data_IF_078784914260
#
_entry.id   IF_078784914260
#
_cell.length_a   1.000
_cell.length_b   1.000
_cell.length_c   1.000
_cell.angle_alpha   90.00
_cell.angle_beta   90.00
_cell.angle_gamma   90.00
#
_symmetry.space_group_name_H-M   'P 1'
#
loop_
_entity.id
_entity.type
_entity.pdbx_description
1 polymer ?
#
# COMPACT_ATOMS: atom_id res chain seq x y z
N UNK A 1 -12.59 -21.90 -19.92
CA UNK A 1 -11.71 -22.34 -19.11
C UNK A 1 -12.12 -20.93 -17.97
N UNK A 2 -12.11 -21.11 -16.63
CA UNK A 2 -12.79 -20.01 -15.68
C UNK A 2 -11.71 -19.44 -15.86
N UNK A 3 -11.50 -18.23 -16.02
CA UNK A 3 -10.43 -17.39 -15.40
C UNK A 3 -10.14 -17.33 -13.81
N UNK A 4 -9.00 -18.31 -13.27
CA UNK A 4 -8.94 -18.50 -11.79
C UNK A 4 -8.09 -17.65 -11.24
N UNK A 5 -9.08 -16.48 -11.30
CA UNK A 5 -7.80 -15.01 -10.65
C UNK A 5 -7.42 -15.40 -8.92
N UNK A 6 -6.09 -15.46 -9.18
CA UNK A 6 -5.31 -16.40 -8.26
C UNK A 6 -5.69 -14.84 -6.83
N UNK A 7 -6.35 -15.84 -5.71
CA UNK A 7 -6.41 -14.41 -4.71
C UNK A 7 -4.96 -14.12 -3.84
N UNK A 8 -5.30 -13.32 -3.42
CA UNK A 8 -4.04 -12.19 -2.68
C UNK A 8 -4.16 -13.43 -1.54
N UNK A 9 -2.34 -13.37 -1.07
CA UNK A 9 -2.39 -13.85 0.26
C UNK A 9 -1.94 -13.41 1.20
N UNK A 10 -2.54 -13.56 2.45
CA UNK A 10 -2.15 -12.66 3.79
C UNK A 10 -0.53 -12.84 3.83
N UNK A 11 -0.07 -11.72 4.54
CA UNK A 11 1.53 -11.92 5.27
C UNK A 11 0.85 -11.30 6.30
N UNK A 12 2.05 -12.18 7.47
CA UNK A 12 2.29 -11.75 8.80
C UNK A 12 3.76 -12.13 9.57
N UNK A 13 3.61 -10.79 10.14
CA UNK A 13 5.18 -10.58 10.32
C UNK A 13 5.22 -10.10 11.83
N UNK A 14 6.04 -10.53 12.42
CA UNK A 14 6.35 -11.02 14.09
C UNK A 14 7.34 -11.29 14.53
N UNK A 15 7.53 -10.24 15.44
CA UNK A 15 9.48 -9.79 16.15
C UNK A 15 10.01 -9.46 15.07
N UNK A 16 10.33 -9.18 14.02
CA UNK A 16 11.32 -9.10 12.93
C UNK A 16 12.04 -7.91 13.24
N UNK A 17 13.74 -8.30 13.39
CA UNK A 17 14.25 -7.86 13.90
C UNK A 17 15.55 -7.67 12.87
N UNK A 18 16.30 -6.54 12.43
CA UNK A 18 17.32 -6.77 11.13
C UNK A 18 18.63 -6.36 11.87
N UNK A 19 19.59 -6.57 11.93
CA UNK A 19 21.02 -6.03 12.72
C UNK A 19 21.91 -5.87 11.48
N UNK A 20 22.75 -5.48 10.97
CA UNK A 20 23.63 -5.49 9.26
C UNK A 20 25.18 -5.42 10.42
N UNK A 21 25.83 -6.02 10.37
CA UNK A 21 27.15 -6.10 11.17
C UNK A 21 27.61 -7.78 10.67
N UNK A 22 28.43 -7.74 12.21
CA UNK A 22 29.21 -9.34 11.95
C UNK A 22 28.56 -10.08 13.05
N UNK A 23 28.31 -11.13 13.14
CA UNK A 23 27.50 -12.29 14.00
C UNK A 23 26.48 -11.30 14.76
N UNK A 24 25.20 -10.87 13.58
CA UNK A 24 24.53 -9.67 14.38
C UNK A 24 23.27 -10.50 15.23
N UNK A 25 23.40 -11.73 15.25
CA UNK A 25 22.41 -12.15 16.52
C UNK A 25 22.77 -12.56 17.87
N UNK A 26 23.93 -12.01 18.31
CA UNK A 26 24.14 -12.02 19.16
C UNK A 26 23.86 -10.29 20.25
N UNK A 27 23.70 -9.91 19.54
CA UNK A 27 23.14 -8.01 19.63
C UNK A 27 21.77 -7.91 19.90
N UNK A 28 20.74 -9.32 19.49
CA UNK A 28 19.36 -9.01 19.35
C UNK A 28 18.63 -8.88 20.97
N UNK A 29 19.31 -9.59 21.90
CA UNK A 29 18.97 -9.58 23.07
C UNK A 29 19.12 -8.34 23.84
N UNK A 30 20.15 -7.88 23.40
CA UNK A 30 20.30 -6.52 24.24
C UNK A 30 19.63 -5.12 23.35
N UNK A 31 18.92 -5.37 22.18
CA UNK A 31 18.48 -4.53 21.15
C UNK A 31 16.92 -4.97 22.08
N UNK A 32 16.26 -6.02 22.10
CA UNK A 32 15.10 -5.87 22.67
C UNK A 32 14.96 -5.40 24.43
N UNK A 33 16.77 -5.42 24.92
CA UNK A 33 16.18 -4.92 26.26
C UNK A 33 16.58 -3.71 26.71
N UNK A 34 16.36 -2.66 24.96
CA UNK A 34 16.40 -1.34 25.05
C UNK A 34 17.56 -0.29 24.36
N UNK A 35 18.58 -1.10 24.01
CA UNK A 35 19.72 -0.95 23.41
C UNK A 35 19.34 0.15 22.46
N UNK A 36 19.45 1.22 22.37
CA UNK A 36 19.23 2.02 20.98
C UNK A 36 20.23 2.06 19.34
N UNK A 37 19.49 2.62 18.22
CA UNK A 37 20.24 2.07 17.28
C UNK A 37 21.71 3.10 17.03
N UNK A 38 21.78 4.03 18.13
CA UNK A 38 23.05 4.73 18.27
C UNK A 38 23.87 4.26 19.03
N UNK A 39 23.79 3.50 20.20
CA UNK A 39 24.39 2.83 21.22
C UNK A 39 25.08 1.44 20.32
N UNK A 40 24.19 0.49 19.34
CA UNK A 40 24.68 -0.70 18.74
C UNK A 40 25.19 0.34 17.86
N UNK A 41 25.48 0.92 16.76
CA UNK A 41 26.51 1.89 16.14
C UNK A 41 27.44 1.95 17.04
N UNK A 42 27.61 2.91 17.59
CA UNK A 42 28.51 3.04 18.15
C UNK A 42 29.71 2.22 19.13
N UNK A 43 28.91 1.31 19.86
CA UNK A 43 29.69 0.55 20.64
C UNK A 43 30.03 -0.24 19.57
N UNK A 44 29.29 -0.94 18.80
CA UNK A 44 29.85 -1.83 18.20
C UNK A 44 29.67 -2.16 16.86
N UNK A 45 29.40 -1.01 16.13
CA UNK A 45 29.53 -0.93 14.22
C UNK A 45 28.80 -1.20 13.99
N UNK A 46 27.25 -1.58 14.29
CA UNK A 46 26.48 -2.42 13.72
C UNK A 46 25.03 -1.66 13.34
N UNK A 47 24.71 -1.41 12.31
CA UNK A 47 23.09 -0.87 12.24
C UNK A 47 22.25 -1.71 12.52
N UNK A 48 21.14 -0.74 13.02
CA UNK A 48 19.93 -1.53 13.37
C UNK A 48 19.03 -1.25 12.27
N UNK A 49 18.92 -1.63 11.16
CA UNK A 49 17.81 -1.94 10.03
C UNK A 49 16.26 -1.98 10.56
N UNK A 50 15.60 -2.92 11.06
CA UNK A 50 14.64 -3.02 11.86
C UNK A 50 14.60 -3.61 13.31
N UNK A 51 13.51 -2.96 13.93
CA UNK A 51 13.32 -3.47 15.26
C UNK A 51 11.91 -3.74 15.62
N UNK A 52 11.90 -4.99 16.14
CA UNK A 52 10.19 -5.54 16.59
C UNK A 52 9.11 -5.13 15.59
N UNK A 53 9.19 -5.54 13.93
CA UNK A 53 8.42 -5.16 13.49
C UNK A 53 7.04 -6.50 13.86
N UNK A 54 6.04 -5.83 13.39
CA UNK A 54 5.03 -7.04 14.24
C UNK A 54 3.55 -6.21 12.91
N UNK A 55 3.45 -6.84 11.80
CA UNK A 55 2.53 -6.10 10.99
C UNK A 55 1.35 -7.32 10.32
N UNK A 56 0.38 -7.31 10.10
CA UNK A 56 -0.57 -8.06 9.46
C UNK A 56 -1.52 -7.56 8.63
N UNK A 57 -1.39 -8.01 7.28
CA UNK A 57 -1.53 -7.81 5.69
C UNK A 57 -2.41 -8.28 5.15
N UNK A 58 -3.88 -8.24 5.39
CA UNK A 58 -4.85 -9.38 4.74
C UNK A 58 -4.78 -9.51 3.34
N UNK A 59 -5.17 -10.40 2.77
CA UNK A 59 -5.24 -11.04 1.66
C UNK A 59 -5.71 -10.15 0.68
N UNK A 60 -5.48 -9.98 -0.44
CA UNK A 60 -6.31 -8.61 -1.55
C UNK A 60 -6.21 -7.23 -0.82
N UNK A 61 -5.73 -6.98 -0.42
CA UNK A 61 -5.74 -5.70 0.34
C UNK A 61 -4.56 -4.94 -0.07
N UNK A 62 -4.38 -3.25 -0.10
CA UNK A 62 -3.19 -2.64 -0.47
C UNK A 62 -2.53 -2.43 0.86
N UNK A 63 -1.08 -3.38 1.04
CA UNK A 63 -0.70 -2.49 2.38
C UNK A 63 0.19 -1.27 1.91
N UNK A 64 -0.05 -0.17 2.56
CA UNK A 64 1.43 0.29 2.46
C UNK A 64 2.20 0.96 3.44
N UNK A 65 3.44 0.67 3.66
CA UNK A 65 4.28 0.79 4.32
C UNK A 65 5.04 2.53 3.78
N UNK A 66 5.23 3.24 4.97
CA UNK A 66 5.94 4.59 4.22
C UNK A 66 6.69 4.98 5.83
N UNK A 67 6.84 5.76 5.08
CA UNK A 67 8.32 6.95 6.24
C UNK A 67 9.37 7.48 5.56
N UNK A 68 10.28 7.95 6.10
CA UNK A 68 11.28 8.87 5.38
C UNK A 68 12.31 7.77 5.43
N UNK A 69 13.30 8.33 4.43
CA UNK A 69 14.51 7.98 4.17
C UNK A 69 15.46 7.41 5.05
N UNK A 70 15.74 5.96 5.18
CA UNK A 70 16.22 5.84 6.25
C UNK A 70 15.70 4.97 7.50
N UNK A 71 14.51 5.02 7.32
CA UNK A 71 13.49 3.87 8.13
C UNK A 71 12.93 2.76 7.98
N UNK A 72 13.52 2.10 7.07
CA UNK A 72 13.68 0.13 6.69
C UNK A 72 12.93 -0.12 6.11
N UNK A 73 11.93 1.01 5.14
CA UNK A 73 10.96 0.64 4.55
C UNK A 73 11.55 -0.79 3.67
N UNK A 74 12.22 -0.54 2.19
CA UNK A 74 13.45 -1.45 1.84
C UNK A 74 13.63 -2.28 2.09
N UNK A 75 13.80 -2.33 3.10
CA UNK A 75 15.02 -3.67 4.07
C UNK A 75 13.76 -4.63 4.20
N UNK A 76 12.55 -3.90 4.91
CA UNK A 76 11.24 -4.85 5.69
C UNK A 76 10.58 -5.39 4.30
N UNK A 77 10.25 -4.41 3.17
CA UNK A 77 9.76 -5.45 1.97
C UNK A 77 10.42 -6.38 1.47
N UNK A 78 12.33 -6.36 1.63
CA UNK A 78 13.22 -7.44 0.95
C UNK A 78 12.81 -8.68 1.96
N UNK A 79 12.50 -8.64 3.01
CA UNK A 79 12.03 -9.39 3.92
C UNK A 79 11.15 -10.36 3.58
N UNK A 80 10.11 -9.89 3.06
CA UNK A 80 8.68 -10.62 2.54
C UNK A 80 9.12 -11.95 1.53
N UNK A 81 10.30 -11.69 0.49
CA UNK A 81 10.60 -12.51 -0.66
C UNK A 81 11.94 -12.99 -0.12
N UNK A 82 12.30 -12.39 1.10
CA UNK A 82 14.01 -12.83 1.40
C UNK A 82 14.40 -12.81 0.93
N UNK A 83 14.59 -12.00 0.51
CA UNK A 83 16.03 -10.98 -0.30
C UNK A 83 17.36 -10.81 0.25
N UNK A 84 16.48 -10.61 1.97
CA UNK A 84 17.27 -10.02 3.26
C UNK A 84 16.99 -11.45 4.28
N UNK A 85 17.82 -12.19 4.48
CA UNK A 85 17.70 -12.56 5.72
C UNK A 85 17.46 -11.83 6.98
N UNK A 86 16.33 -12.06 8.02
CA UNK A 86 16.27 -11.47 9.13
C UNK A 86 17.11 -11.78 10.15
N UNK A 87 17.68 -11.17 11.36
CA UNK A 87 18.20 -11.66 12.49
C UNK A 87 17.28 -12.36 13.52
N UNK A 88 16.23 -11.75 13.35
CA UNK A 88 15.18 -12.60 14.19
C UNK A 88 13.97 -12.54 13.75
N UNK A 89 13.11 -12.76 14.37
CA UNK A 89 11.44 -13.11 13.88
C UNK A 89 11.04 -14.12 12.77
N UNK A 90 9.82 -13.92 12.06
CA UNK A 90 9.17 -14.57 11.12
C UNK A 90 8.42 -13.71 10.46
N UNK A 91 8.33 -14.23 9.23
CA UNK A 91 7.44 -13.66 7.61
C UNK A 91 6.75 -15.06 7.23
N UNK A 92 5.32 -14.98 7.67
CA UNK A 92 4.61 -15.97 7.84
C UNK A 92 3.23 -15.71 6.27
N UNK A 93 3.29 -16.27 5.32
CA UNK A 93 2.42 -15.76 3.78
C UNK A 93 1.79 -17.35 4.17
N UNK A 94 0.46 -17.44 3.81
CA UNK A 94 -0.38 -18.24 3.15
C UNK A 94 -0.07 -19.73 5.10
N UNK A 95 0.18 -19.36 5.95
CA UNK A 95 0.47 -20.43 7.40
C UNK A 95 2.22 -20.68 7.28
N UNK A 96 2.91 -20.53 5.93
CA UNK A 96 3.94 -21.04 6.13
C UNK A 96 5.06 -19.95 6.20
N UNK A 97 6.22 -20.14 7.14
CA UNK A 97 7.18 -18.99 7.37
C UNK A 97 8.33 -19.16 6.49
N UNK A 98 8.28 -17.91 5.96
CA UNK A 98 9.16 -18.06 4.67
C UNK A 98 10.75 -17.93 5.16
N UNK A 99 11.19 -17.19 6.25
CA UNK A 99 12.35 -17.75 7.17
C UNK A 99 12.86 -18.99 7.04
N UNK A 100 11.78 -19.84 7.26
CA UNK A 100 12.59 -21.25 7.17
C UNK A 100 12.60 -22.34 6.22
N UNK A 101 12.15 -21.68 5.56
CA UNK A 101 12.08 -22.04 3.91
C UNK A 101 14.20 -22.66 2.92
N UNK A 102 13.89 -23.66 3.02
CA UNK A 102 15.18 -24.35 2.86
C UNK A 102 15.35 -23.56 0.90
N UNK A 103 16.79 -23.23 0.22
CA UNK A 103 16.86 -22.69 -1.03
C UNK A 103 15.56 -23.30 -2.20
N UNK A 104 15.29 -24.34 -2.12
CA UNK A 104 14.59 -24.92 -3.25
C UNK A 104 13.20 -24.31 -3.06
N UNK A 105 12.48 -24.68 -2.00
CA UNK A 105 11.07 -24.57 -1.39
C UNK A 105 11.49 -22.60 -1.88
N UNK A 106 12.17 -21.83 -0.96
CA UNK A 106 12.07 -20.49 -1.49
C UNK A 106 12.44 -20.17 -3.06
N UNK A 107 13.35 -21.04 -3.57
CA UNK A 107 12.74 -20.35 -4.97
C UNK A 107 11.94 -20.45 -6.06
N UNK A 108 10.99 -21.51 -5.60
CA UNK A 108 9.41 -21.63 -5.93
C UNK A 108 8.46 -20.47 -5.46
N UNK A 109 8.74 -20.58 -4.04
CA UNK A 109 8.15 -19.33 -3.52
C UNK A 109 7.97 -18.21 -4.12
N UNK A 110 9.67 -17.70 -4.45
CA UNK A 110 9.50 -16.54 -5.41
C UNK A 110 9.29 -16.10 -6.81
N UNK A 111 9.47 -17.38 -7.26
CA UNK A 111 9.03 -17.88 -8.73
C UNK A 111 7.34 -17.55 -9.03
N UNK A 112 6.34 -17.98 -7.54
CA UNK A 112 5.37 -18.27 -8.08
C UNK A 112 4.66 -17.35 -6.89
N UNK A 113 4.61 -17.63 -5.89
CA UNK A 113 4.48 -16.55 -4.87
C UNK A 113 4.37 -14.89 -4.66
N UNK A 114 5.68 -14.82 -5.20
CA UNK A 114 5.50 -13.25 -5.43
C UNK A 114 6.13 -12.88 -6.30
N UNK A 115 6.04 -11.08 -7.04
CA UNK A 115 6.73 -10.44 -7.78
C UNK A 115 7.02 -8.92 -7.10
N UNK A 116 7.59 -8.53 -8.22
CA UNK A 116 8.64 -7.25 -7.29
C UNK A 116 8.58 -6.34 -8.42
N UNK A 117 8.37 -5.21 -7.80
CA UNK A 117 8.87 -3.95 -9.20
C UNK A 117 9.43 -2.83 -8.41
N UNK A 118 10.31 -2.59 -8.75
CA UNK A 118 11.67 -2.02 -8.15
C UNK A 118 11.99 -0.40 -8.38
N UNK A 119 11.75 0.29 -7.65
CA UNK A 119 12.24 2.09 -8.12
C UNK A 119 13.26 2.54 -9.09
N UNK A 120 13.89 1.41 -9.39
CA UNK A 120 15.04 1.83 -10.47
C UNK A 120 14.54 0.55 -11.55
N UNK A 121 13.32 0.49 -12.05
CA UNK A 121 12.75 -0.19 -13.40
C UNK A 121 13.25 -1.64 -13.05
N UNK A 122 14.56 -2.15 -13.09
CA UNK A 122 15.26 -2.96 -13.05
C UNK A 122 14.85 -4.06 -14.67
N UNK A 123 14.60 -3.03 -15.60
CA UNK A 123 14.63 -3.70 -16.81
C UNK A 123 15.92 -4.34 -17.48
N UNK A 124 15.92 -5.56 -18.25
CA UNK A 124 16.88 -5.73 -18.64
C UNK A 124 17.23 -5.18 -19.97
N UNK A 125 18.48 -4.04 -20.60
CA UNK A 125 18.43 -3.70 -21.24
C UNK A 125 18.39 -3.79 -22.88
N UNK A 126 19.13 -5.22 -23.07
CA UNK A 126 19.10 -5.92 -24.00
C UNK A 126 18.12 -7.05 -24.19
N UNK A 127 16.59 -6.74 -23.97
CA UNK A 127 15.99 -7.05 -23.91
C UNK A 127 14.68 -6.19 -24.37
N UNK A 128 13.62 -6.59 -25.39
CA UNK A 128 12.17 -6.12 -25.86
C UNK A 128 11.60 -5.84 -24.06
N UNK A 129 10.50 -5.10 -24.94
CA UNK A 129 9.64 -4.66 -23.87
C UNK A 129 8.90 -6.11 -23.85
N UNK A 130 8.24 -7.27 -24.90
CA UNK A 130 7.97 -8.31 -25.03
C UNK A 130 8.72 -9.06 -23.76
N UNK A 131 10.04 -9.05 -24.34
CA UNK A 131 10.75 -10.11 -23.69
C UNK A 131 11.43 -9.71 -22.32
N UNK A 132 10.89 -8.42 -21.63
CA UNK A 132 11.38 -8.04 -20.23
C UNK A 132 10.27 -8.91 -19.72
N UNK A 133 8.59 -8.74 -20.46
CA UNK A 133 7.74 -8.80 -19.64
C UNK A 133 7.56 -10.10 -19.37
N UNK A 134 7.88 -11.36 -20.61
CA UNK A 134 7.49 -12.95 -20.52
C UNK A 134 8.78 -13.02 -19.29
N UNK A 135 9.59 -11.98 -18.71
CA UNK A 135 10.56 -12.90 -18.46
C UNK A 135 10.52 -13.64 -17.07
N UNK A 136 9.66 -13.42 -16.29
CA UNK A 136 8.86 -14.59 -15.30
C UNK A 136 8.43 -15.56 -15.27
N UNK A 137 7.96 -15.76 -16.65
CA UNK A 137 7.02 -16.86 -17.56
C UNK A 137 8.42 -18.09 -17.84
N UNK A 138 9.62 -17.20 -18.55
CA UNK A 138 10.02 -17.80 -18.88
C UNK A 138 11.07 -18.80 -17.73
N UNK A 139 11.25 -18.06 -16.81
CA UNK A 139 11.99 -18.95 -15.12
C UNK A 139 10.50 -19.94 -15.03
N UNK A 140 9.33 -19.43 -14.85
CA UNK A 140 8.49 -20.75 -14.45
C UNK A 140 8.45 -21.88 -15.55
N UNK A 141 9.14 -21.72 -17.01
CA UNK A 141 8.59 -23.04 -17.63
C UNK A 141 7.99 -22.92 -18.74
N UNK A 142 6.93 -21.91 -18.74
CA UNK A 142 5.74 -21.71 -19.80
C UNK A 142 6.22 -22.25 -21.43
N UNK A 143 5.30 -22.28 -22.12
CA UNK A 143 5.58 -22.25 -23.57
C UNK A 143 5.88 -21.22 -24.13
N UNK A 144 6.52 -20.80 -25.25
CA UNK A 144 6.85 -19.33 -25.30
C UNK A 144 5.01 -18.70 -26.00
N UNK A 145 4.59 -19.12 -27.12
CA UNK A 145 3.25 -18.98 -27.00
C UNK A 145 2.36 -18.53 -25.92
N UNK A 146 2.67 -19.19 -24.80
CA UNK A 146 1.58 -19.14 -23.39
C UNK A 146 2.13 -17.91 -22.79
N UNK A 147 3.72 -17.65 -22.41
CA UNK A 147 4.58 -16.41 -22.63
C UNK A 147 3.63 -15.21 -23.29
N UNK A 148 3.59 -15.15 -24.59
CA UNK A 148 3.65 -13.90 -25.73
C UNK A 148 2.16 -13.46 -25.49
N UNK A 149 1.00 -14.25 -25.23
CA UNK A 149 -0.18 -14.08 -25.10
C UNK A 149 -0.47 -13.51 -23.69
N UNK A 150 0.03 -13.87 -22.93
CA UNK A 150 -0.02 -12.91 -21.47
C UNK A 150 0.81 -12.05 -21.21
N UNK A 151 1.63 -12.02 -21.62
CA UNK A 151 2.97 -10.96 -21.88
C UNK A 151 1.72 -9.70 -22.67
N UNK A 152 1.06 -9.92 -24.36
CA UNK A 152 1.13 -8.89 -24.64
C UNK A 152 -0.79 -8.27 -24.03
N UNK A 153 -1.37 -8.96 -23.28
CA UNK A 153 -2.53 -8.83 -22.38
C UNK A 153 -2.14 -7.76 -21.68
N UNK A 154 -1.20 -8.16 -20.51
CA UNK A 154 -0.51 -7.16 -19.69
C UNK A 154 0.19 -5.84 -20.12
N UNK A 155 1.13 -5.75 -21.47
CA UNK A 155 1.52 -4.85 -21.88
C UNK A 155 0.21 -3.77 -22.81
N UNK A 156 -0.88 -4.29 -23.19
CA UNK A 156 -2.27 -3.32 -23.87
C UNK A 156 -2.83 -3.02 -22.30
N UNK A 157 -3.04 -3.77 -21.51
CA UNK A 157 -3.49 -3.31 -19.80
C UNK A 157 -3.08 -1.90 -19.04
N UNK A 158 -1.52 -2.34 -19.35
CA UNK A 158 -0.87 -0.57 -18.92
C UNK A 158 -0.65 0.04 -20.03
N UNK A 159 -1.32 0.23 -21.01
CA UNK A 159 -1.23 1.62 -22.28
C UNK A 159 0.37 1.02 -22.84
N UNK A 160 1.17 0.26 -22.98
CA UNK A 160 2.19 0.04 -23.98
C UNK A 160 1.73 -0.69 -25.21
N UNK A 161 0.24 -0.78 -25.90
CA UNK A 161 0.19 -1.34 -27.44
C UNK A 161 0.93 -0.92 -28.28
N UNK A 162 1.53 -1.75 -29.04
CA UNK A 162 2.73 -1.35 -30.05
C UNK A 162 3.60 -1.09 -29.72
N UNK A 163 4.36 -0.88 -28.09
CA UNK A 163 6.14 -0.75 -28.01
C UNK A 163 6.37 -1.57 -27.92
N UNK A 164 6.06 -3.31 -27.94
CA UNK A 164 6.27 -4.74 -27.78
C UNK A 164 8.04 -4.92 -28.03
N UNK A 165 8.18 -4.87 -29.23
CA UNK A 165 9.48 -4.55 -29.73
C UNK A 165 10.65 -3.29 -29.66
N UNK A 166 10.24 -2.81 -28.39
CA UNK A 166 11.00 -1.40 -28.26
C UNK A 166 11.91 -1.79 -27.29
N UNK A 167 13.16 -1.42 -26.96
CA UNK A 167 14.14 -1.24 -26.11
C UNK A 167 14.25 -0.40 -24.68
N UNK A 168 14.51 -0.71 -23.51
CA UNK A 168 14.50 0.25 -22.49
C UNK A 168 15.00 1.79 -22.54
N UNK A 169 16.13 1.77 -23.58
CA UNK A 169 16.65 2.88 -23.96
C UNK A 169 15.92 3.63 -24.95
N UNK A 170 14.97 3.58 -25.28
CA UNK A 170 13.66 3.60 -26.23
C UNK A 170 12.46 4.88 -25.34
N UNK A 171 12.44 4.22 -24.36
CA UNK A 171 11.55 4.41 -23.65
C UNK A 171 11.40 5.95 -22.63
N UNK A 172 10.02 6.60 -22.56
CA UNK A 172 10.58 6.92 -21.51
C UNK A 172 10.19 6.72 -19.77
N UNK A 173 10.85 7.14 -18.77
CA UNK A 173 10.68 7.02 -17.23
C UNK A 173 9.29 6.22 -16.75
N UNK A 174 8.19 6.90 -17.50
CA UNK A 174 6.99 6.14 -17.53
C UNK A 174 6.72 4.96 -17.83
N UNK A 175 6.94 5.07 -19.51
CA UNK A 175 6.99 4.32 -20.03
C UNK A 175 7.91 2.73 -19.58
N UNK A 176 9.03 2.54 -19.45
CA UNK A 176 9.88 1.92 -18.48
C UNK A 176 9.06 1.70 -17.01
N UNK A 177 8.36 2.21 -16.15
CA UNK A 177 8.20 1.92 -15.18
C UNK A 177 6.24 1.12 -15.73
N UNK A 178 5.80 1.39 -16.62
CA UNK A 178 4.86 0.46 -17.03
C UNK A 178 5.32 -1.14 -17.34
N UNK A 179 6.28 -1.01 -17.97
CA UNK A 179 7.55 -2.55 -18.50
C UNK A 179 7.32 -2.93 -17.50
N UNK A 180 7.86 -2.68 -16.14
CA UNK A 180 7.72 -3.28 -14.93
C UNK A 180 6.96 -3.70 -13.91
N UNK A 181 5.89 -2.71 -14.11
CA UNK A 181 4.42 -3.45 -13.20
C UNK A 181 3.92 -4.29 -14.80
N UNK A 182 4.05 -3.92 -15.91
CA UNK A 182 3.23 -5.32 -16.89
C UNK A 182 4.18 -6.58 -16.47
N UNK A 183 5.25 -6.72 -15.92
CA UNK A 183 6.49 -8.32 -16.11
C UNK A 183 6.02 -8.18 -14.71
N UNK A 184 5.95 -7.69 -13.88
CA UNK A 184 5.26 -8.13 -12.25
C UNK A 184 4.12 -8.63 -12.47
N UNK A 185 2.86 -8.33 -13.05
CA UNK A 185 1.66 -8.67 -13.31
C UNK A 185 1.48 -9.81 -14.13
N UNK A 186 2.34 -10.19 -15.08
CA UNK A 186 2.38 -11.35 -16.21
C UNK A 186 2.88 -12.29 -15.22
N UNK A 187 3.70 -12.43 -14.33
CA UNK A 187 4.17 -13.50 -13.65
C UNK A 187 2.81 -14.14 -12.81
N UNK A 188 1.55 -13.50 -12.82
CA UNK A 188 0.74 -14.19 -11.92
C UNK A 188 0.79 -14.35 -10.51
N UNK A 189 1.70 -13.81 -10.01
CA UNK A 189 1.84 -13.49 -8.22
C UNK A 189 0.77 -13.38 -6.73
N UNK A 190 0.34 -14.09 -6.40
CA UNK A 190 -0.63 -13.35 -5.50
C UNK A 190 -0.12 -12.41 -4.46
N UNK A 191 1.44 -12.14 -4.48
CA UNK A 191 1.76 -11.30 -3.48
C UNK A 191 2.65 -10.06 -4.70
N UNK A 192 2.63 -8.89 -4.19
CA UNK A 192 3.09 -8.00 -5.39
C UNK A 192 3.82 -6.91 -4.68
N UNK A 193 5.13 -7.13 -4.46
CA UNK A 193 6.15 -6.05 -3.40
C UNK A 193 6.53 -4.77 -4.91
N UNK A 194 6.12 -3.74 -4.11
CA UNK A 194 6.41 -2.33 -4.78
C UNK A 194 7.23 -1.49 -4.04
N UNK A 195 8.48 -1.04 -4.01
CA UNK A 195 9.53 -0.46 -3.45
C UNK A 195 9.79 0.71 -4.59
N UNK A 196 8.76 1.50 -3.75
CA UNK A 196 9.06 3.38 -4.31
C UNK A 196 8.78 3.34 -5.55
N UNK A 197 7.50 2.39 -6.35
CA UNK A 197 7.85 1.86 -7.25
C UNK A 197 7.19 3.00 -8.56
N UNK A 198 6.45 4.75 -7.69
CA UNK A 198 5.81 5.81 -8.63
C UNK A 198 7.02 6.78 -8.54
N UNK A 199 8.32 6.98 -7.24
CA UNK A 199 9.14 7.73 -6.74
C UNK A 199 9.74 8.68 -8.16
N UNK A 200 9.93 8.12 -8.87
CA UNK A 200 10.96 8.78 -10.16
C UNK A 200 10.20 8.72 -11.37
N UNK A 201 8.75 9.06 -10.97
CA UNK A 201 7.95 9.97 -11.69
C UNK A 201 7.36 11.23 -11.96
N UNK A 202 7.10 11.81 -13.01
CA UNK A 202 6.47 13.26 -12.53
C UNK A 202 5.09 12.91 -12.34
N UNK A 203 4.96 14.10 -11.46
CA UNK A 203 3.30 14.05 -11.12
C UNK A 203 2.11 13.46 -11.69
N UNK A 204 2.25 13.60 -13.16
CA UNK A 204 1.20 13.17 -13.89
C UNK A 204 0.90 12.15 -14.30
N UNK A 205 1.97 11.65 -14.68
CA UNK A 205 2.69 9.87 -14.59
C UNK A 205 2.14 9.03 -13.87
N UNK A 206 2.71 9.96 -12.16
CA UNK A 206 2.72 8.99 -10.83
C UNK A 206 1.16 8.70 -10.88
N UNK A 207 0.31 10.08 -11.05
CA UNK A 207 -0.92 9.97 -10.46
C UNK A 207 -1.95 9.07 -11.84
N UNK A 208 -1.65 9.14 -13.18
CA UNK A 208 -1.96 7.84 -13.85
C UNK A 208 -1.61 6.29 -13.63
N UNK A 209 -0.21 6.40 -13.08
CA UNK A 209 0.02 5.05 -12.84
C UNK A 209 -0.85 4.53 -11.87
N UNK A 210 -0.62 5.34 -10.62
CA UNK A 210 -1.76 4.90 -9.39
C UNK A 210 -3.37 4.66 -10.06
N UNK A 211 -3.85 4.97 -10.40
CA UNK A 211 -5.19 4.68 -11.40
C UNK A 211 -4.88 3.58 -11.78
N UNK A 212 -3.99 3.26 -12.90
CA UNK A 212 -4.11 1.94 -13.57
C UNK A 212 -3.55 0.67 -12.35
N UNK A 213 -2.45 1.12 -11.00
CA UNK A 213 -2.57 0.08 -10.16
C UNK A 213 -4.18 -0.20 -9.60
N UNK A 214 -4.91 0.81 -9.04
CA UNK A 214 -6.03 0.68 -8.26
C UNK A 214 -7.26 -0.14 -9.17
N UNK A 215 -7.39 0.54 -10.33
CA UNK A 215 -8.55 -0.28 -11.63
C UNK A 215 -8.18 -1.67 -11.60
N UNK A 216 -6.67 -1.97 -12.03
CA UNK A 216 -6.02 -3.36 -11.84
C UNK A 216 -6.20 -4.42 -10.24
N UNK A 217 -6.34 -3.17 -9.00
CA UNK A 217 -6.71 -4.29 -8.01
C UNK A 217 -8.11 -4.56 -7.49
N UNK A 218 -8.82 -3.77 -8.66
CA UNK A 218 -10.29 -3.70 -8.42
C UNK A 218 -10.53 -5.54 -8.90
N UNK A 219 -10.16 -5.91 -10.01
CA UNK A 219 -10.24 -7.06 -10.73
C UNK A 219 -9.63 -8.26 -10.08
N UNK A 220 -8.57 -8.01 -9.95
CA UNK A 220 -7.25 -9.33 -9.45
C UNK A 220 -7.10 -9.48 -8.46
N UNK A 221 -7.54 -8.57 -6.86
CA UNK A 221 -7.04 -8.44 -5.38
C UNK A 221 -6.23 -9.33 -5.07
N UNK A 222 -4.93 -9.36 -5.71
CA UNK A 222 -4.03 -9.38 -5.35
C UNK A 222 -3.52 -8.39 -4.02
N UNK A 223 -2.69 -9.50 -2.92
CA UNK A 223 -1.99 -8.60 -1.79
C UNK A 223 -0.86 -7.62 -2.59
N UNK A 224 -0.81 -6.42 -2.27
CA UNK A 224 -0.06 -4.71 -3.01
C UNK A 224 0.33 -4.73 -1.27
N UNK A 225 2.24 -4.95 -1.23
CA UNK A 225 3.02 -4.36 -0.47
C UNK A 225 3.80 -3.00 -0.82
N UNK A 226 3.29 -1.97 -0.67
CA UNK A 226 3.60 -0.39 -1.56
C UNK A 226 4.42 0.25 -0.57
N UNK A 227 5.66 0.64 -0.88
CA UNK A 227 6.77 1.20 -0.31
C UNK A 227 6.51 2.88 -0.81
N UNK A 228 6.60 3.92 0.02
CA UNK A 228 6.24 5.27 -0.24
C UNK A 228 7.21 5.98 1.10
N UNK A 229 7.18 7.28 0.28
CA UNK A 229 7.75 8.48 1.58
C UNK A 229 6.26 9.75 1.24
N UNK A 230 5.38 9.34 0.73
CA UNK A 230 4.48 10.27 -0.07
C UNK A 230 3.39 10.22 0.83
N UNK A 231 2.65 10.61 1.87
CA UNK A 231 1.54 10.58 2.31
C UNK A 231 0.08 10.36 1.39
N UNK A 232 0.39 11.76 0.81
CA UNK A 232 -0.76 11.57 -0.34
C UNK A 232 -1.22 10.25 -0.90
N UNK A 233 0.13 9.85 -1.62
CA UNK A 233 0.28 8.35 -2.34
C UNK A 233 -0.25 7.36 -1.31
N UNK A 234 -0.34 7.15 0.23
CA UNK A 234 -0.47 6.14 1.10
C UNK A 234 -1.75 6.42 1.38
N UNK A 235 -2.41 7.95 1.53
CA UNK A 235 -3.56 7.50 1.66
C UNK A 235 -4.45 7.30 0.27
N UNK A 236 -3.90 7.79 -0.71
CA UNK A 236 -4.81 7.14 -2.18
C UNK A 236 -4.49 6.05 -2.44
N UNK A 237 -3.19 5.16 -2.02
CA UNK A 237 -3.55 3.79 -2.28
C UNK A 237 -3.88 2.83 -1.21
N UNK A 238 -3.87 3.01 -0.52
CA UNK A 238 -3.66 2.05 0.98
C UNK A 238 -5.09 1.56 1.46
N UNK A 239 -5.61 0.55 1.50
CA UNK A 239 -6.84 0.28 2.56
C UNK A 239 -5.82 0.23 3.93
N UNK A 240 -4.34 0.14 4.04
CA UNK A 240 -3.72 -0.12 5.28
C UNK A 240 -2.52 0.73 5.05
N UNK A 241 -2.15 1.29 6.20
CA UNK A 241 -1.05 2.14 6.37
C UNK A 241 0.15 1.40 7.58
N UNK A 242 0.92 1.20 7.54
CA UNK A 242 1.88 1.42 8.56
C UNK A 242 3.68 2.15 8.14
N UNK A 243 3.28 2.97 9.36
CA UNK A 243 4.39 4.01 9.41
C UNK A 243 5.47 3.77 9.88
N UNK A 244 6.54 3.33 9.66
CA UNK A 244 7.90 3.76 9.91
C UNK A 244 8.79 4.42 10.59
N UNK A 245 9.42 4.80 11.30
CA UNK A 245 10.52 5.54 12.07
C UNK A 245 11.84 4.61 12.18
N UNK A 246 12.97 4.73 12.09
CA UNK A 246 13.79 4.45 13.17
C UNK A 246 13.93 2.64 12.91
N UNK A 247 13.24 1.94 11.77
CA UNK A 247 13.03 0.67 11.89
C UNK A 247 12.20 -0.09 12.58
N UNK A 248 11.24 1.08 13.26
CA UNK A 248 10.02 0.42 14.31
C UNK A 248 8.90 1.08 13.65
N UNK A 249 7.54 0.13 13.54
CA UNK A 249 6.51 0.53 13.56
C UNK A 249 6.10 1.43 14.71
N UNK A 250 5.67 2.70 14.29
CA UNK A 250 5.02 3.99 15.05
C UNK A 250 3.70 3.85 14.97
N UNK A 251 3.00 3.76 14.16
CA UNK A 251 1.12 3.85 13.97
C UNK A 251 1.28 2.61 12.81
N UNK A 252 0.32 2.26 13.05
CA UNK A 252 -0.60 1.30 11.71
C UNK A 252 -2.36 1.55 11.86
N UNK A 253 -2.84 1.59 10.82
CA UNK A 253 -4.28 1.62 10.51
C UNK A 253 -4.80 1.95 9.21
N UNK A 254 -5.79 2.20 9.33
CA UNK A 254 -6.01 2.72 7.92
C UNK A 254 -5.84 4.44 7.81
N UNK A 255 -6.16 4.82 6.63
CA UNK A 255 -5.73 6.50 6.26
C UNK A 255 -6.71 7.20 7.09
N UNK A 256 -8.29 6.49 7.47
CA UNK A 256 -8.51 7.63 8.10
C UNK A 256 -8.42 7.46 9.61
N UNK A 257 -7.49 6.53 10.27
CA UNK A 257 -7.01 6.43 11.62
C UNK A 257 -5.76 7.10 11.90
N UNK A 258 -5.13 7.55 10.78
CA UNK A 258 -3.57 7.93 10.48
C UNK A 258 -4.45 9.64 10.82
N UNK A 259 -5.13 10.07 10.07
CA UNK A 259 -5.28 11.43 9.86
C UNK A 259 -6.13 11.82 11.06
N UNK A 260 -6.68 11.19 11.62
CA UNK A 260 -7.54 11.76 12.68
C UNK A 260 -7.03 11.22 14.34
N UNK A 261 -6.30 10.65 14.69
CA UNK A 261 -5.55 9.66 15.51
C UNK A 261 -4.08 9.34 15.49
N UNK A 262 -3.63 10.87 14.65
CA UNK A 262 -1.95 10.58 15.16
C UNK A 262 -1.59 10.27 16.11
N UNK A 263 -0.68 9.17 16.25
CA UNK A 263 0.08 8.67 17.57
C UNK A 263 1.29 9.28 18.15
N UNK A 264 1.55 10.35 17.52
CA UNK A 264 2.39 11.40 18.08
C UNK A 264 2.74 12.91 17.53
N UNK A 265 4.00 13.20 17.98
CA UNK A 265 3.75 15.22 16.99
C UNK A 265 4.68 14.28 15.41
N UNK A 266 5.10 13.80 15.89
CA UNK A 266 5.98 13.11 14.20
C UNK A 266 4.77 12.93 12.94
N UNK A 267 3.89 12.11 13.39
CA UNK A 267 2.70 11.94 12.84
C UNK A 267 1.95 12.69 12.51
N UNK A 268 1.39 13.57 13.48
CA UNK A 268 0.94 14.84 13.54
C UNK A 268 1.46 16.01 12.37
N UNK A 269 2.36 16.19 12.48
CA UNK A 269 3.40 16.84 11.31
C UNK A 269 3.28 16.65 10.00
N UNK A 270 3.18 15.38 9.06
CA UNK A 270 2.48 14.78 8.22
C UNK A 270 1.20 15.05 7.82
N UNK A 271 0.45 14.95 8.68
CA UNK A 271 -1.15 14.93 8.40
C UNK A 271 -1.70 16.49 8.67
N UNK A 272 -0.66 17.03 8.87
CA UNK A 272 -1.74 18.50 9.04
C UNK A 272 -1.41 19.46 8.06
N UNK A 273 -1.10 18.90 6.61
CA UNK A 273 -1.19 19.37 5.33
C UNK A 273 -2.49 18.09 4.22
N UNK A 274 -2.56 17.63 4.87
CA UNK A 274 -3.52 16.81 4.26
C UNK A 274 -5.18 17.34 3.77
N UNK A 275 -5.59 17.13 2.62
CA UNK A 275 -6.93 17.66 2.32
C UNK A 275 -7.79 16.68 2.91
N UNK A 276 -8.14 16.53 4.59
CA UNK A 276 -8.98 15.81 4.81
C UNK A 276 -10.22 15.41 4.12
N UNK A 277 -10.90 16.10 3.53
CA UNK A 277 -12.46 16.09 2.55
C UNK A 277 -12.31 14.71 1.92
N UNK A 278 -10.91 14.72 1.18
CA UNK A 278 -10.29 13.27 0.23
C UNK A 278 -10.38 12.23 1.30
N UNK A 279 -10.27 12.11 2.58
CA UNK A 279 -9.77 10.98 3.67
C UNK A 279 -10.70 10.70 4.69
N UNK A 280 -11.19 11.61 4.81
CA UNK A 280 -12.11 11.43 5.93
C UNK A 280 -13.37 11.01 5.11
N UNK A 281 -14.58 9.60 5.74
CA UNK A 281 -15.45 9.08 4.90
C UNK A 281 -17.17 9.73 6.23
N UNK A 282 -18.12 9.95 5.45
CA UNK A 282 -19.06 10.27 5.93
C UNK A 282 -19.77 9.82 7.18
N UNK A 283 -19.06 8.65 7.31
CA UNK A 283 -19.77 7.98 8.38
C UNK A 283 -19.28 8.41 9.48
N UNK A 284 -18.21 8.92 9.39
CA UNK A 284 -17.15 9.69 10.45
C UNK A 284 -18.30 10.85 11.26
N UNK A 285 -18.43 11.53 10.87
CA UNK A 285 -18.86 12.45 11.10
C UNK A 285 -21.17 12.88 11.07
N UNK A 286 -21.61 10.93 10.29
CA UNK A 286 -22.91 11.47 10.39
C UNK A 286 -24.12 10.95 11.84
N UNK A 287 -24.61 12.04 12.22
CA UNK A 287 -25.56 11.63 13.51
C UNK A 287 -26.42 10.95 12.83
N UNK A 288 -26.74 10.27 14.25
CA UNK A 288 -28.53 9.71 14.56
C UNK A 288 -29.26 10.48 14.70
N UNK A 289 -29.00 11.56 15.67
CA UNK A 289 -30.39 12.63 16.22
C UNK A 289 -30.77 13.51 14.93
N UNK A 290 -31.93 13.76 15.17
CA UNK A 290 -32.48 14.30 14.22
C UNK A 290 -32.95 13.86 12.94
N UNK A 291 -32.94 12.12 12.72
CA UNK A 291 -33.37 11.81 11.37
C UNK A 291 -35.17 12.52 10.94
N UNK A 292 -35.19 13.39 9.84
CA UNK A 292 -36.55 13.58 9.61
C UNK A 292 -37.06 12.17 9.30
N UNK A 293 -38.56 12.38 9.18
CA UNK A 293 -39.32 11.22 8.62
C UNK A 293 -39.99 10.99 7.08
N UNK A 294 -39.37 12.76 6.03
CA UNK A 294 -39.31 13.06 5.22
C UNK A 294 -38.45 12.10 4.48
N UNK A 295 -38.63 11.31 3.33
CA UNK A 295 -38.18 10.57 2.24
C UNK A 295 -37.78 11.60 1.26
N UNK A 296 -37.18 12.41 1.17
CA UNK A 296 -36.76 13.29 -0.40
C UNK A 296 -35.96 14.07 -0.31
N UNK A 297 -34.74 14.05 0.60
CA UNK A 297 -33.40 14.45 0.45
C UNK A 297 -32.50 13.91 -0.10
N UNK A 298 -31.31 14.67 -0.78
CA UNK A 298 -30.19 14.11 -0.88
C UNK A 298 -29.50 12.94 -0.22
N UNK A 299 -29.10 11.46 -1.13
CA UNK A 299 -28.81 10.70 -0.07
C UNK A 299 -27.32 10.33 -0.82
N UNK A 300 -26.51 9.93 0.42
CA UNK A 300 -24.86 9.71 0.44
C UNK A 300 -24.75 8.53 0.63
N UNK A 301 -24.18 7.46 0.16
CA UNK A 301 -23.81 5.73 0.43
C UNK A 301 -22.42 6.15 1.59
N UNK A 302 -22.69 5.19 2.66
CA UNK A 302 -21.27 4.84 3.66
C UNK A 302 -20.65 4.66 2.89
N UNK A 303 -18.74 5.00 3.50
CA UNK A 303 -17.63 5.27 2.77
C UNK A 303 -17.37 6.12 1.70
N UNK A 304 -18.51 6.91 1.67
CA UNK A 304 -18.27 8.00 0.70
C UNK A 304 -17.34 9.42 1.44
N UNK A 305 -16.34 9.67 0.69
CA UNK A 305 -15.59 10.78 1.39
C UNK A 305 -16.57 12.10 1.16
N UNK A 306 -15.86 13.04 2.07
CA UNK A 306 -16.55 14.29 2.55
C UNK A 306 -16.74 15.40 1.12
N UNK A 307 -15.32 15.30 0.86
CA UNK A 307 -15.22 15.91 -0.79
C UNK A 307 -16.64 15.50 -1.44
N UNK A 308 -16.77 14.60 -2.21
CA UNK A 308 -17.78 14.08 -3.04
C UNK A 308 -19.07 14.31 -2.40
N UNK A 309 -19.41 13.87 -1.09
CA UNK A 309 -20.32 14.47 -0.07
C UNK A 309 -20.96 15.69 -0.83
N UNK A 310 -19.93 16.68 -0.10
CA UNK A 310 -19.84 18.35 -0.65
C UNK A 310 -20.70 18.75 -1.74
N UNK A 311 -19.79 17.85 -3.14
CA UNK A 311 -20.25 17.85 -4.42
C UNK A 311 -21.66 17.65 -4.34
N UNK A 312 -22.08 16.23 -4.07
CA UNK A 312 -23.32 15.77 -4.55
C UNK A 312 -24.18 16.62 -3.79
N UNK A 313 -24.42 17.15 -2.68
CA UNK A 313 -25.20 18.12 -1.81
C UNK A 313 -25.00 19.48 -2.28
N UNK A 314 -24.18 19.99 -3.35
CA UNK A 314 -23.76 21.46 -3.59
C UNK A 314 -24.73 21.03 -4.97
N UNK A 315 -24.51 19.63 -6.00
CA UNK A 315 -25.07 19.90 -7.22
C UNK A 315 -26.45 19.54 -6.90
N UNK A 316 -27.05 19.75 -5.69
CA UNK A 316 -28.61 19.04 -5.47
C UNK A 316 -29.06 20.71 -5.12
N UNK A 317 -28.31 21.28 -4.42
CA UNK A 317 -28.26 22.86 -3.65
C UNK A 317 -29.33 22.31 -2.44
N UNK A 318 -28.94 21.11 -1.54
CA UNK A 318 -29.23 20.80 -0.74
C UNK A 318 -28.43 21.30 1.04
N UNK A 319 -28.64 21.20 2.19
CA UNK A 319 -27.69 21.62 3.04
C UNK A 319 -27.65 20.71 4.32
N UNK A 320 -28.63 19.24 3.48
CA UNK A 320 -28.57 18.41 4.67
C UNK A 320 -28.43 16.83 3.41
N UNK A 321 -27.82 15.87 3.89
CA UNK A 321 -28.13 14.69 3.45
C UNK A 321 -28.35 13.53 4.07
N UNK A 322 -28.83 12.70 3.65
CA UNK A 322 -29.05 10.99 4.60
C UNK A 322 -28.50 10.21 4.40
N UNK A 323 -27.03 9.48 4.66
CA UNK A 323 -26.33 8.58 4.79
C UNK A 323 -26.77 6.67 4.44
N UNK A 324 -26.80 6.65 4.11
CA UNK A 324 -27.61 5.14 3.78
C UNK A 324 -26.39 4.21 3.30
N UNK A 325 -26.78 2.94 4.10
CA UNK A 325 -25.97 1.82 3.99
C UNK A 325 -25.82 0.99 2.45
N UNK A 326 -25.26 0.12 2.21
CA UNK A 326 -25.27 -0.69 1.19
C UNK A 326 -26.83 -1.19 0.27
N UNK A 327 -27.69 -1.29 1.45
CA UNK A 327 -29.27 -2.27 1.29
C UNK A 327 -30.03 -0.81 1.22
N UNK A 328 -29.91 0.66 1.25
CA UNK A 328 -30.28 2.09 1.22
C UNK A 328 -30.99 2.27 2.39
N UNK A 329 -30.62 1.69 3.69
CA UNK A 329 -31.46 1.52 5.03
C UNK A 329 -30.02 3.27 5.00
N UNK A 330 -31.24 3.90 5.90
CA UNK A 330 -30.43 5.59 6.24
C UNK A 330 -29.87 4.85 7.51
N UNK A 331 -28.66 5.26 7.91
CA UNK A 331 -27.39 4.80 8.97
C UNK A 331 -27.64 6.37 9.68
N UNK A 332 -27.50 7.54 9.10
CA UNK A 332 -27.42 9.01 10.21
C UNK A 332 -27.55 9.78 8.84
N UNK A 333 -27.56 10.89 9.05
CA UNK A 333 -27.85 12.37 8.47
C UNK A 333 -26.45 13.49 8.45
N UNK A 334 -25.92 13.92 7.65
CA UNK A 334 -24.70 15.04 7.53
C UNK A 334 -25.02 16.53 7.48
N UNK A 335 -24.75 17.29 7.59
CA UNK A 335 -24.90 18.90 7.01
C UNK A 335 -23.92 19.33 6.64
N UNK A 336 -24.08 20.52 5.57
CA UNK A 336 -22.75 21.07 4.95
C UNK A 336 -22.09 21.65 5.66
N UNK A 337 -22.81 22.10 6.97
CA UNK A 337 -21.90 22.42 8.20
C UNK A 337 -20.64 21.55 8.80
N UNK A 338 -21.44 20.32 9.20
CA UNK A 338 -20.56 19.53 9.68
C UNK A 338 -19.02 18.87 8.94
N UNK A 339 -19.87 18.51 7.39
CA UNK A 339 -18.78 18.59 6.15
C UNK A 339 -17.19 19.79 6.43
N UNK A 340 -17.91 20.62 6.12
CA UNK A 340 -17.40 21.79 6.00
C UNK A 340 -15.80 21.57 7.53
N UNK A 341 -16.69 21.90 8.46
CA UNK A 341 -16.31 22.14 9.88
C UNK A 341 -15.55 20.97 9.90
N UNK A 342 -15.53 19.50 9.56
CA UNK A 342 -14.48 18.11 9.51
C UNK A 342 -13.14 18.31 8.62
N UNK A 343 -13.28 19.23 7.55
CA UNK A 343 -12.42 19.33 6.44
C UNK A 343 -11.44 19.87 7.15
N UNK A 344 -11.76 21.27 7.82
CA UNK A 344 -11.32 22.26 8.03
C UNK A 344 -10.41 22.14 9.25
N UNK A 345 -11.21 21.50 10.34
CA UNK A 345 -10.87 21.53 11.74
C UNK A 345 -10.77 20.42 12.28
N UNK A 346 -9.23 19.87 13.04
CA UNK A 346 -9.15 18.82 13.47
C UNK A 346 -10.26 18.15 14.52
N UNK A 347 -10.70 17.09 14.06
CA UNK A 347 -11.70 16.29 15.39
C UNK A 347 -11.42 16.21 16.46
N UNK A 348 -10.51 16.51 16.62
CA UNK A 348 -10.20 16.36 18.49
C UNK A 348 -10.99 17.26 19.29
N UNK A 349 -11.31 18.51 18.85
CA UNK A 349 -12.44 19.48 19.37
C UNK A 349 -13.65 19.24 18.67
N UNK A 350 -14.21 17.95 18.01
CA UNK A 350 -15.16 17.81 18.08
C UNK A 350 -15.85 16.89 18.96
N UNK A 351 -15.41 15.92 19.35
CA UNK A 351 -15.68 15.16 20.29
C UNK A 351 -15.80 15.40 22.03
N UNK A 352 -14.93 16.33 22.10
CA UNK A 352 -15.02 17.37 23.45
C UNK A 352 -16.45 17.56 23.42
N UNK A 353 -17.10 18.67 22.36
CA UNK A 353 -18.23 19.31 22.82
C UNK A 353 -19.24 18.26 23.07
N UNK A 354 -19.49 17.02 22.07
CA UNK A 354 -20.63 16.39 22.54
C UNK A 354 -20.48 15.41 24.11
N UNK A 355 -19.63 15.64 24.46
CA UNK A 355 -19.70 15.15 25.95
C UNK A 355 -19.83 16.28 26.88
N UNK A 356 -20.09 17.45 26.38
CA UNK A 356 -20.10 18.69 27.29
C UNK A 356 -21.85 19.24 27.10
N UNK A 357 -22.88 18.59 26.42
CA UNK A 357 -24.13 18.98 26.31
C UNK A 357 -24.82 17.69 26.56
#
# INVERSE_FOLDING_TARGET
MADRTVQGAGIKIRNLYKIFGQRPAAYVDAVKKGMTKTELNEQHGHVLGLRDINIDMPAGCIQVVMGLSGSGKSTLIRHINRLIDPTAGEVIIDGADVCKMNQNDLRQFRRHKTAMVFQKFALLPHRTVLDNTVYGLEIQGLSREKQEEQARRWIGRVGLKGFEDHYPNQLSGGMQQRVGLARALTNDAPILLMDEAFSALDPLIRMDMQSVLLDLQKEIKKTVVFITHDLDEALRLGDRIAILRDGEVVQQGTGQDIVLQPADEYISSFVKEVNRGRVIMVDTIATQSGMPASTGGVTVRTGTILEEAAKTMTDANQQFATVVDENGKATGIISMNSLIQAMVTPISHLTSRAAAE
#
